data_IF_287254621652
#
_entry.id   IF_287254621652
#
_cell.length_a   1.000
_cell.length_b   1.000
_cell.length_c   1.000
_cell.angle_alpha   90.00
_cell.angle_beta   90.00
_cell.angle_gamma   90.00
#
_symmetry.space_group_name_H-M   'P 1'
#
loop_
_entity.id
_entity.type
_entity.pdbx_description
1 polymer ?
#
# COMPACT_ATOMS: atom_id res chain seq x y z
N UNK A 1 29.85 20.88 -27.45
CA UNK A 1 29.27 20.85 -26.21
C UNK A 1 30.15 19.81 -24.89
N UNK A 2 29.56 20.11 -23.95
CA UNK A 2 30.77 19.58 -22.17
C UNK A 2 30.23 18.65 -22.53
N UNK A 3 30.91 17.40 -22.00
CA UNK A 3 30.57 16.01 -21.74
C UNK A 3 29.89 16.63 -20.50
N UNK A 4 28.88 16.38 -20.27
CA UNK A 4 28.22 16.65 -18.47
C UNK A 4 29.19 15.59 -18.01
N UNK A 5 29.78 15.83 -16.55
CA UNK A 5 30.78 14.11 -16.29
C UNK A 5 30.40 13.38 -15.15
N UNK A 6 28.70 14.11 -14.96
CA UNK A 6 28.16 13.37 -13.63
C UNK A 6 27.23 12.15 -13.83
N UNK A 7 27.15 12.08 -15.40
CA UNK A 7 26.32 10.88 -15.67
C UNK A 7 26.77 9.77 -15.85
N UNK A 8 26.82 8.60 -15.14
CA UNK A 8 26.77 7.32 -15.53
C UNK A 8 25.87 6.72 -16.18
N UNK A 9 26.33 5.28 -16.73
CA UNK A 9 25.34 4.94 -17.39
C UNK A 9 25.10 3.29 -16.53
N UNK A 10 23.90 2.56 -16.72
CA UNK A 10 23.57 1.52 -16.11
C UNK A 10 22.89 0.39 -17.20
N UNK A 11 23.58 -0.67 -16.67
CA UNK A 11 23.16 -1.32 -17.15
C UNK A 11 22.49 -2.75 -16.80
N UNK A 12 20.85 -3.33 -16.82
CA UNK A 12 20.32 -4.02 -15.82
C UNK A 12 20.23 -4.64 -16.76
N UNK A 13 20.94 -6.39 -16.33
CA UNK A 13 20.94 -7.43 -16.44
C UNK A 13 19.86 -8.07 -15.78
N UNK A 14 18.22 -8.33 -16.38
CA UNK A 14 17.85 -9.25 -15.55
C UNK A 14 17.72 -10.86 -16.16
N UNK A 15 17.76 -11.74 -15.00
CA UNK A 15 17.63 -13.39 -14.92
C UNK A 15 16.05 -13.17 -14.17
N UNK A 16 15.61 -14.49 -15.50
CA UNK A 16 14.36 -14.53 -15.09
C UNK A 16 14.04 -16.05 -15.10
N UNK A 17 14.15 -16.58 -13.67
CA UNK A 17 14.54 -17.82 -13.42
C UNK A 17 12.46 -18.72 -12.91
N UNK A 18 12.15 -19.21 -13.97
CA UNK A 18 10.94 -19.65 -13.76
C UNK A 18 10.32 -20.53 -12.25
N UNK A 19 11.86 -21.21 -12.34
CA UNK A 19 11.95 -22.28 -10.98
C UNK A 19 12.21 -21.45 -9.48
N UNK A 20 12.70 -20.41 -9.67
CA UNK A 20 12.18 -19.74 -8.48
C UNK A 20 11.01 -18.60 -7.92
N UNK A 21 10.27 -19.06 -8.55
CA UNK A 21 8.77 -18.59 -8.38
C UNK A 21 7.76 -19.68 -8.26
N UNK A 22 7.33 -19.40 -6.74
CA UNK A 22 6.74 -20.09 -6.02
C UNK A 22 5.12 -20.09 -5.97
N UNK A 23 5.15 -19.11 -6.42
CA UNK A 23 3.02 -18.70 -7.03
C UNK A 23 2.31 -19.14 -8.28
N UNK A 24 1.18 -19.38 -7.95
CA UNK A 24 0.58 -20.17 -9.21
C UNK A 24 0.44 -19.12 -10.45
N UNK A 25 0.67 -18.14 -10.14
CA UNK A 25 0.31 -17.23 -11.28
C UNK A 25 1.60 -16.46 -11.86
N UNK A 26 1.86 -16.66 -12.87
CA UNK A 26 3.15 -16.45 -13.81
C UNK A 26 2.97 -14.87 -13.72
N UNK A 27 4.16 -14.32 -13.44
CA UNK A 27 4.24 -12.48 -13.16
C UNK A 27 4.76 -12.11 -14.33
N UNK A 28 4.86 -12.58 -15.64
CA UNK A 28 5.56 -12.80 -16.71
C UNK A 28 5.05 -13.43 -18.09
N UNK A 29 5.34 -12.72 -19.27
CA UNK A 29 4.84 -13.92 -20.25
C UNK A 29 5.97 -13.50 -21.39
N UNK A 30 6.44 -14.15 -22.34
CA UNK A 30 6.70 -13.39 -23.92
C UNK A 30 5.52 -12.69 -24.65
N UNK A 31 5.97 -12.14 -25.24
CA UNK A 31 5.10 -11.73 -26.48
C UNK A 31 5.99 -11.39 -27.69
N UNK A 32 6.99 -11.90 -28.24
CA UNK A 32 7.53 -12.40 -29.05
C UNK A 32 6.69 -12.01 -30.35
N UNK A 33 5.07 -12.53 -30.12
CA UNK A 33 3.88 -12.48 -31.53
C UNK A 33 3.45 -11.04 -31.48
N UNK A 34 3.74 -9.88 -30.75
CA UNK A 34 2.97 -8.95 -30.23
C UNK A 34 4.22 -8.00 -30.48
N UNK A 35 5.83 -8.13 -30.74
CA UNK A 35 6.26 -7.25 -30.85
C UNK A 35 6.70 -5.92 -31.67
N UNK A 36 6.16 -4.73 -31.56
CA UNK A 36 6.37 -3.48 -32.62
C UNK A 36 7.88 -3.69 -33.57
N UNK A 37 8.90 -4.24 -33.03
CA UNK A 37 10.35 -4.32 -33.73
C UNK A 37 10.64 -6.33 -34.28
N UNK A 38 10.13 -5.84 -35.27
CA UNK A 38 10.37 -7.20 -35.87
C UNK A 38 11.88 -7.86 -35.93
N UNK A 39 11.63 -9.57 -34.57
CA UNK A 39 12.79 -9.93 -34.54
C UNK A 39 13.36 -9.97 -33.04
N UNK A 40 12.73 -8.83 -32.38
CA UNK A 40 13.12 -8.62 -30.88
C UNK A 40 12.28 -9.80 -29.79
N UNK A 41 12.72 -10.49 -28.80
CA UNK A 41 12.17 -10.67 -27.70
C UNK A 41 11.79 -10.18 -26.51
N UNK A 42 10.36 -9.90 -26.24
CA UNK A 42 9.94 -9.39 -25.61
C UNK A 42 9.05 -9.97 -24.37
N UNK A 43 9.37 -9.68 -23.16
CA UNK A 43 9.01 -10.02 -22.56
C UNK A 43 7.87 -9.41 -21.25
N UNK A 44 6.63 -9.43 -21.12
CA UNK A 44 5.55 -8.47 -20.57
C UNK A 44 6.24 -8.79 -19.09
N UNK A 45 5.57 -7.97 -18.04
CA UNK A 45 5.67 -8.23 -16.64
C UNK A 45 4.20 -7.48 -16.12
N UNK A 46 3.65 -8.53 -15.16
CA UNK A 46 2.57 -8.19 -14.43
C UNK A 46 2.75 -6.47 -13.78
N UNK A 47 1.83 -6.04 -13.16
CA UNK A 47 1.99 -4.86 -12.79
C UNK A 47 2.41 -5.08 -11.34
N UNK A 48 3.50 -4.42 -10.38
CA UNK A 48 3.81 -5.06 -9.14
C UNK A 48 5.13 -5.99 -8.78
N UNK A 49 5.40 -6.35 -10.37
CA UNK A 49 6.79 -7.29 -10.06
C UNK A 49 7.75 -6.66 -9.64
N UNK A 50 8.00 -7.72 -8.92
CA UNK A 50 9.71 -7.16 -7.88
C UNK A 50 10.88 -7.51 -8.27
N UNK A 51 12.06 -6.95 -8.50
CA UNK A 51 13.09 -7.30 -8.68
C UNK A 51 14.14 -7.40 -7.43
N UNK A 52 14.98 -8.37 -6.86
CA UNK A 52 15.62 -7.94 -6.56
C UNK A 52 17.21 -7.90 -7.04
N UNK A 53 17.94 -6.34 -6.51
CA UNK A 53 19.53 -6.59 -6.78
C UNK A 53 20.32 -7.46 -6.36
N UNK A 54 21.13 -8.21 -7.26
CA UNK A 54 21.72 -9.49 -6.71
C UNK A 54 23.67 -8.93 -6.46
N UNK A 55 23.71 -8.01 -7.73
CA UNK A 55 25.39 -7.69 -7.86
C UNK A 55 25.50 -6.00 -8.22
N UNK A 56 26.30 -5.71 -8.02
CA UNK A 56 26.28 -4.66 -8.53
C UNK A 56 27.94 -4.05 -8.71
N UNK A 57 27.73 -4.05 -10.25
CA UNK A 57 29.88 -4.30 -10.63
C UNK A 57 29.86 -3.03 -11.47
N UNK A 58 30.54 -2.30 -11.48
CA UNK A 58 31.76 -1.31 -12.40
C UNK A 58 32.48 -2.04 -13.69
N UNK A 59 31.98 -1.83 -15.07
CA UNK A 59 32.51 -2.36 -15.73
C UNK A 59 34.18 -2.02 -16.02
N UNK A 60 35.19 -2.66 -16.79
CA UNK A 60 37.08 -2.26 -16.53
C UNK A 60 36.66 -1.45 -17.73
N UNK A 61 35.82 -1.44 -18.71
CA UNK A 61 36.15 -0.21 -19.56
C UNK A 61 35.46 0.66 -19.40
N UNK A 62 35.95 2.08 -18.85
CA UNK A 62 35.89 3.72 -18.52
C UNK A 62 35.38 3.75 -17.17
N UNK A 63 34.88 3.35 -16.17
CA UNK A 63 34.47 3.64 -14.91
C UNK A 63 33.12 4.00 -14.82
N UNK A 64 32.09 4.19 -16.09
CA UNK A 64 31.63 5.05 -16.62
C UNK A 64 29.76 4.24 -16.84
N UNK A 65 30.43 2.54 -16.22
CA UNK A 65 29.25 1.80 -16.42
C UNK A 65 28.96 1.10 -15.36
N UNK A 66 27.94 1.06 -15.15
CA UNK A 66 27.44 -0.16 -13.52
C UNK A 66 26.45 -1.02 -14.46
N UNK A 67 27.42 -2.29 -13.92
CA UNK A 67 26.14 -3.19 -14.28
C UNK A 67 25.77 -3.84 -13.04
N UNK A 68 24.28 -3.77 -12.96
CA UNK A 68 23.37 -3.97 -12.16
C UNK A 68 22.62 -5.40 -12.16
N UNK A 69 22.57 -6.64 -11.63
CA UNK A 69 22.08 -8.01 -12.03
C UNK A 69 21.02 -7.68 -10.96
N UNK A 70 19.81 -8.40 -11.54
CA UNK A 70 18.50 -7.97 -11.38
C UNK A 70 18.10 -9.90 -11.56
N UNK A 71 17.32 -10.25 -10.37
CA UNK A 71 16.81 -11.39 -10.60
C UNK A 71 15.03 -10.98 -10.06
N UNK A 72 14.38 -11.90 -10.44
CA UNK A 72 13.01 -11.83 -9.99
C UNK A 72 12.49 -12.37 -8.93
N UNK A 73 11.95 -11.93 -8.42
CA UNK A 73 11.73 -12.65 -6.92
C UNK A 73 9.77 -13.01 -6.36
N UNK A 74 9.77 -13.63 -5.61
CA UNK A 74 8.23 -13.88 -5.08
C UNK A 74 7.73 -13.33 -3.77
N UNK A 75 6.35 -13.42 -2.97
CA UNK A 75 6.20 -13.54 -1.72
C UNK A 75 6.97 -14.19 -0.61
N UNK A 76 7.52 -15.31 -1.29
CA UNK A 76 8.45 -16.08 -0.28
C UNK A 76 9.59 -15.64 -0.12
N UNK A 77 10.31 -14.70 -0.62
CA UNK A 77 11.43 -13.71 -0.71
C UNK A 77 11.93 -13.50 0.86
N UNK A 78 12.43 -13.62 1.62
CA UNK A 78 12.67 -13.50 2.74
C UNK A 78 13.20 -11.77 3.54
N UNK A 79 14.04 -11.52 2.26
CA UNK A 79 14.12 -10.02 2.27
C UNK A 79 12.97 -9.50 1.98
N UNK A 80 12.18 -9.44 1.35
CA UNK A 80 10.70 -8.96 0.99
C UNK A 80 10.02 -9.22 1.63
N UNK A 81 9.64 -10.50 2.69
CA UNK A 81 9.36 -10.57 4.05
C UNK A 81 9.48 -9.75 5.06
N UNK A 82 11.00 -9.62 5.39
CA UNK A 82 11.76 -8.75 6.25
C UNK A 82 10.93 -7.20 6.19
N UNK A 83 11.04 -6.56 4.84
CA UNK A 83 10.68 -5.22 4.67
C UNK A 83 9.50 -5.26 4.68
N UNK A 84 8.67 -6.36 4.33
CA UNK A 84 7.03 -6.10 4.77
C UNK A 84 6.91 -5.87 6.08
N UNK A 85 7.73 -6.59 6.80
CA UNK A 85 7.36 -6.79 8.32
C UNK A 85 7.65 -5.53 8.80
N UNK A 86 9.27 -5.18 8.37
CA UNK A 86 9.39 -3.65 8.91
C UNK A 86 8.91 -2.91 8.78
N UNK A 87 7.85 -2.89 7.60
CA UNK A 87 6.98 -1.25 6.92
C UNK A 87 5.38 -1.90 7.96
N UNK A 88 5.45 -3.21 8.40
CA UNK A 88 4.02 -3.63 9.24
C UNK A 88 4.44 -3.47 10.94
N UNK A 89 5.75 -3.29 11.19
CA UNK A 89 6.21 -2.93 12.51
C UNK A 89 6.46 -1.53 13.07
N UNK A 90 6.49 -0.21 11.96
CA UNK A 90 6.42 1.00 11.59
C UNK A 90 5.31 1.33 11.65
N UNK A 91 4.15 0.71 10.92
CA UNK A 91 2.46 1.48 10.78
C UNK A 91 2.29 0.27 12.32
N UNK A 92 2.98 0.37 12.98
CA UNK A 92 2.06 -0.55 14.59
C UNK A 92 1.92 0.56 15.48
N UNK A 93 0.27 0.53 15.77
CA UNK A 93 0.30 1.65 16.39
C UNK A 93 -1.48 2.32 15.94
N UNK A 94 -2.06 3.68 16.60
CA UNK A 94 -2.77 4.23 16.26
C UNK A 94 -2.58 4.90 15.00
N UNK A 95 -1.53 5.53 14.63
CA UNK A 95 -1.37 6.47 13.53
C UNK A 95 -1.18 5.86 11.87
N UNK A 96 -0.38 4.63 12.70
CA UNK A 96 0.42 3.89 11.45
C UNK A 96 -0.42 2.62 10.15
N UNK A 97 -1.55 2.00 11.63
CA UNK A 97 -2.37 1.33 10.98
C UNK A 97 -3.48 2.10 10.42
N UNK A 98 -3.87 3.12 10.81
CA UNK A 98 -4.70 4.02 9.97
C UNK A 98 -4.42 4.79 8.95
N UNK A 99 -3.31 5.17 8.55
CA UNK A 99 -2.44 5.47 7.40
C UNK A 99 -2.71 4.19 6.39
N UNK A 100 -1.92 2.98 7.30
CA UNK A 100 -2.84 1.79 6.00
C UNK A 100 -3.86 1.95 5.77
N UNK A 101 -4.90 1.64 6.49
CA UNK A 101 -6.26 1.24 6.25
C UNK A 101 -6.90 2.79 5.18
N UNK A 102 -6.50 3.86 5.41
CA UNK A 102 -6.54 4.76 4.43
C UNK A 102 -5.97 4.80 2.86
N UNK A 103 -4.87 4.30 3.01
CA UNK A 103 -3.94 3.57 1.88
C UNK A 103 -4.69 2.42 0.94
N UNK A 104 -5.68 1.70 2.08
CA UNK A 104 -6.21 0.27 1.22
C UNK A 104 -7.94 1.16 0.92
N UNK A 105 -8.31 2.00 1.38
CA UNK A 105 -9.34 2.44 1.14
C UNK A 105 -9.16 3.70 -0.38
N UNK A 106 -7.67 4.12 -0.51
CA UNK A 106 -8.05 4.76 -1.73
C UNK A 106 -7.21 4.17 -2.91
N UNK A 107 -7.14 2.68 -2.55
CA UNK A 107 -6.89 1.99 -3.63
C UNK A 107 -7.45 1.01 -3.60
N UNK A 108 -9.07 0.88 -3.24
CA UNK A 108 -10.33 0.49 -3.47
C UNK A 108 -10.32 -1.47 -3.02
N UNK A 109 -9.17 -1.36 -2.13
CA UNK A 109 -9.39 -2.59 -1.24
C UNK A 109 -10.21 -2.50 -0.16
N UNK A 110 -11.65 -2.09 -0.22
CA UNK A 110 -12.56 -2.04 0.88
C UNK A 110 -12.61 -3.26 1.92
N UNK A 111 -12.49 -4.54 1.46
CA UNK A 111 -12.83 -5.86 2.26
C UNK A 111 -11.46 -5.66 2.81
N UNK A 112 -10.18 -5.65 2.62
CA UNK A 112 -9.08 -5.74 3.32
C UNK A 112 -9.23 -4.52 4.56
N UNK A 113 -9.22 -3.42 4.27
CA UNK A 113 -9.64 -2.32 5.24
C UNK A 113 -10.50 -2.22 5.63
N UNK A 114 -12.00 -3.18 5.44
CA UNK A 114 -12.45 -3.92 6.58
C UNK A 114 -12.34 -4.31 8.06
N UNK A 115 -11.40 -5.94 7.25
CA UNK A 115 -10.97 -6.68 8.02
C UNK A 115 -9.71 -5.98 9.04
N UNK A 116 -8.87 -5.21 8.17
CA UNK A 116 -7.94 -4.48 9.30
C UNK A 116 -8.75 -3.54 10.87
N UNK A 117 -9.39 -2.95 10.03
CA UNK A 117 -10.41 -2.29 11.30
C UNK A 117 -10.82 -2.90 12.18
N UNK A 118 -11.44 -3.82 12.05
CA UNK A 118 -11.87 -5.04 13.01
C UNK A 118 -11.67 -5.42 13.78
N UNK A 119 -10.19 -5.86 13.25
CA UNK A 119 -8.77 -6.46 14.48
C UNK A 119 -7.81 -5.41 15.19
N UNK A 120 -8.25 -4.24 14.46
CA UNK A 120 -7.62 -2.72 15.14
C UNK A 120 -8.75 -2.54 16.25
N UNK A 121 -10.44 -2.92 16.26
CA UNK A 121 -11.18 -2.77 17.29
C UNK A 121 -11.34 -3.76 18.18
N UNK A 122 -10.96 -4.60 18.02
CA UNK A 122 -10.37 -6.03 19.08
C UNK A 122 -9.31 -5.98 19.90
N UNK A 123 -8.38 -5.16 19.45
CA UNK A 123 -7.21 -4.89 19.94
C UNK A 123 -7.44 -3.70 20.24
N UNK A 124 -8.23 -2.80 20.46
CA UNK A 124 -7.88 -1.33 21.19
C UNK A 124 -7.76 -1.59 22.79
N UNK A 125 -6.72 -0.89 23.13
CA UNK A 125 -6.76 -0.97 24.60
C UNK A 125 -7.71 -0.05 25.14
N UNK A 126 -7.21 1.30 24.69
CA UNK A 126 -7.74 2.35 25.26
C UNK A 126 -8.94 2.77 24.67
N UNK A 127 -10.26 3.59 25.22
CA UNK A 127 -11.25 4.32 24.38
C UNK A 127 -10.79 5.10 23.42
N UNK A 128 -9.47 5.95 23.92
CA UNK A 128 -9.27 6.60 22.66
C UNK A 128 -8.77 6.07 21.18
N UNK A 129 -8.46 5.26 21.55
CA UNK A 129 -8.00 3.91 20.23
C UNK A 129 -9.29 3.75 19.27
N UNK A 130 -10.39 3.00 20.50
CA UNK A 130 -11.73 2.87 19.80
C UNK A 130 -12.41 3.83 19.27
N UNK A 131 -12.19 4.86 20.02
CA UNK A 131 -12.87 5.80 19.12
C UNK A 131 -12.40 6.10 17.58
N UNK A 132 -11.13 6.38 17.62
CA UNK A 132 -10.14 6.44 16.49
C UNK A 132 -10.66 5.20 15.13
N UNK A 133 -10.75 4.28 15.43
CA UNK A 133 -10.88 3.27 14.58
C UNK A 133 -12.57 3.03 14.17
N UNK A 134 -13.33 3.23 15.39
CA UNK A 134 -14.99 3.59 14.90
C UNK A 134 -15.15 4.97 13.96
N UNK A 135 -13.91 5.83 13.53
CA UNK A 135 -14.50 6.99 12.85
C UNK A 135 -14.18 6.69 11.11
N UNK A 136 -12.79 5.72 11.62
CA UNK A 136 -12.22 4.75 10.40
C UNK A 136 -13.37 3.84 9.81
N UNK A 137 -14.12 3.55 10.36
CA UNK A 137 -15.09 2.36 9.98
C UNK A 137 -15.95 2.95 9.29
N UNK A 138 -16.68 4.41 9.84
CA UNK A 138 -17.91 5.22 9.33
C UNK A 138 -17.45 5.49 8.38
N UNK A 139 -16.04 6.04 7.73
CA UNK A 139 -15.73 6.76 6.39
C UNK A 139 -15.78 4.83 5.40
N UNK A 140 -15.04 4.03 5.95
CA UNK A 140 -15.54 2.79 4.91
C UNK A 140 -16.39 2.79 4.88
N UNK A 141 -17.66 2.97 5.62
CA UNK A 141 -19.10 2.27 5.03
C UNK A 141 -19.98 3.31 4.33
N UNK A 142 -19.42 4.60 4.23
CA UNK A 142 -19.75 5.86 3.52
C UNK A 142 -19.12 5.33 2.57
N UNK A 143 -18.03 5.60 2.08
CA UNK A 143 -17.32 4.90 1.01
C UNK A 143 -18.01 3.67 0.22
N UNK A 144 -18.39 2.71 1.01
CA UNK A 144 -19.22 1.18 0.48
C UNK A 144 -20.93 1.58 0.08
N UNK A 145 -21.27 2.99 0.33
CA UNK A 145 -22.59 3.49 0.01
C UNK A 145 -23.86 3.00 1.44
N UNK A 146 -22.79 2.41 2.61
CA UNK A 146 -23.50 1.74 3.69
C UNK A 146 -23.99 2.96 4.95
N UNK A 147 -24.57 3.66 4.53
CA UNK A 147 -24.70 5.03 5.09
C UNK A 147 -25.12 4.66 6.54
N UNK A 148 -25.76 3.76 6.29
CA UNK A 148 -26.83 4.08 8.33
C UNK A 148 -26.05 3.33 8.87
N UNK A 149 -24.88 2.26 8.25
CA UNK A 149 -23.98 1.92 9.20
C UNK A 149 -22.78 2.88 9.69
N UNK A 150 -22.39 3.61 8.46
CA UNK A 150 -21.63 4.62 8.56
C UNK A 150 -21.83 5.68 9.95
N UNK A 151 -23.05 6.07 9.47
CA UNK A 151 -23.76 7.25 10.73
C UNK A 151 -23.19 6.70 12.16
N UNK A 152 -23.63 5.16 12.27
CA UNK A 152 -23.98 4.25 13.67
C UNK A 152 -22.20 4.17 14.28
N UNK A 153 -21.20 4.00 13.58
CA UNK A 153 -20.07 4.27 13.95
C UNK A 153 -19.54 5.85 13.85
N UNK A 154 -19.69 7.13 13.24
CA UNK A 154 -19.54 8.24 13.93
C UNK A 154 -20.15 8.81 15.37
N UNK A 155 -21.30 8.00 15.47
CA UNK A 155 -21.76 8.03 16.45
C UNK A 155 -21.27 7.50 17.58
N UNK A 156 -20.89 6.58 17.77
CA UNK A 156 -19.73 5.33 18.47
C UNK A 156 -18.36 6.31 18.69
N UNK A 157 -17.68 6.80 18.07
CA UNK A 157 -16.56 7.71 18.10
C UNK A 157 -17.07 8.85 18.72
N UNK A 158 -17.98 9.85 19.00
CA UNK A 158 -18.95 10.82 19.53
C UNK A 158 -19.46 10.23 21.03
N UNK A 159 -19.81 9.65 21.34
CA UNK A 159 -20.21 8.89 22.58
C UNK A 159 -18.88 8.57 23.20
N UNK A 160 -17.74 8.22 22.96
CA UNK A 160 -16.32 8.14 23.37
C UNK A 160 -15.98 9.45 23.72
N UNK A 161 -15.81 10.58 22.72
CA UNK A 161 -14.97 11.46 22.36
C UNK A 161 -15.78 12.62 23.98
N UNK A 162 -16.77 12.43 23.49
CA UNK A 162 -18.00 13.73 24.39
C UNK A 162 -17.45 12.96 26.20
N UNK A 163 -17.15 12.19 26.22
CA UNK A 163 -16.95 11.64 27.63
C UNK A 163 -15.87 12.33 28.16
N UNK A 164 -14.92 12.29 27.45
CA UNK A 164 -13.46 13.01 27.64
C UNK A 164 -13.00 14.45 27.50
N UNK A 165 -13.85 15.00 26.46
CA UNK A 165 -13.56 16.44 26.08
C UNK A 165 -14.89 17.39 26.24
N UNK A 166 -14.46 18.29 26.05
CA UNK A 166 -15.80 19.21 26.27
C UNK A 166 -16.88 19.65 24.96
N UNK A 167 -17.79 20.04 24.86
CA UNK A 167 -18.40 19.78 23.82
C UNK A 167 -18.07 20.77 22.95
N UNK A 168 -17.02 22.08 23.00
CA UNK A 168 -16.69 22.85 21.80
C UNK A 168 -15.52 22.44 21.63
N UNK A 169 -15.17 21.05 21.68
CA UNK A 169 -13.89 20.48 21.03
C UNK A 169 -13.60 20.42 19.81
N UNK A 170 -12.65 20.79 19.02
CA UNK A 170 -12.47 21.36 17.53
C UNK A 170 -12.42 19.66 16.98
N UNK A 171 -12.24 18.42 18.13
CA UNK A 171 -12.10 17.00 17.45
C UNK A 171 -13.20 16.63 17.41
N UNK A 172 -14.31 17.33 17.96
CA UNK A 172 -15.50 16.70 17.36
C UNK A 172 -16.60 16.88 16.73
N UNK A 173 -15.54 18.25 15.55
CA UNK A 173 -16.36 18.44 14.43
C UNK A 173 -16.17 17.43 12.98
N UNK A 174 -15.15 16.80 12.69
CA UNK A 174 -15.02 15.57 11.61
C UNK A 174 -15.96 14.66 11.63
N UNK A 175 -16.80 13.98 12.64
CA UNK A 175 -17.74 13.15 12.68
C UNK A 175 -18.58 14.14 12.55
N UNK A 176 -19.27 14.88 12.96
CA UNK A 176 -20.47 15.43 12.57
C UNK A 176 -20.43 15.79 11.18
N UNK A 177 -19.05 16.69 10.21
CA UNK A 177 -19.38 17.10 9.19
C UNK A 177 -19.50 15.41 8.13
N UNK A 178 -18.67 14.77 8.83
CA UNK A 178 -18.93 13.22 7.98
C UNK A 178 -20.43 12.77 8.30
N UNK A 179 -21.01 13.18 9.53
CA UNK A 179 -22.72 12.72 9.30
C UNK A 179 -23.42 13.53 8.41
N UNK A 180 -23.13 14.76 8.52
CA UNK A 180 -23.91 16.00 7.44
C UNK A 180 -23.48 15.35 5.95
N UNK A 181 -22.84 15.27 5.63
CA UNK A 181 -22.19 14.41 4.02
C UNK A 181 -22.99 12.97 4.01
N UNK A 182 -22.94 11.90 4.93
CA UNK A 182 -23.63 10.81 4.22
C UNK A 182 -25.05 11.25 4.71
N UNK A 183 -25.48 11.86 5.48
CA UNK A 183 -27.31 12.46 4.82
C UNK A 183 -27.34 13.02 3.88
N UNK A 184 -26.52 14.04 2.91
CA UNK A 184 -26.42 14.52 1.81
C UNK A 184 -26.80 13.56 0.70
N UNK A 185 -25.34 12.50 0.99
CA UNK A 185 -25.25 11.42 0.24
C UNK A 185 -26.60 10.43 0.25
N UNK A 186 -27.21 10.22 1.26
CA UNK A 186 -28.44 9.21 1.31
C UNK A 186 -29.79 10.14 0.67
N UNK A 187 -30.39 11.54 0.00
CA UNK A 187 -31.00 12.17 -0.31
C UNK A 187 -32.19 12.89 0.52
#
# INVERSE_FOLDING_TARGET
MPKNTDIVGVLFIMTIDPSKISTSNTPFSMIDEHSAVRGEKEILFTMHTVFRVVEMKQTAENNRLWEVQLTITDDNDPQLSTLTNHIKEEIQGSTGWRRMGKLMLKMGHLDQAEELYQELLKNASTDSDRAHVYHQLGSLKDYQGKYPEAVKFYEKYLEIKRKTLPEDDASLAPPYSNIGQVYDNMG
#
